data_IF_730947898434
#
_entry.id   IF_730947898434
#
_cell.length_a   1.000
_cell.length_b   1.000
_cell.length_c   1.000
_cell.angle_alpha   90.00
_cell.angle_beta   90.00
_cell.angle_gamma   90.00
#
_symmetry.space_group_name_H-M   'P 1'
#
loop_
_entity.id
_entity.type
_entity.pdbx_description
1 polymer ?
#
# COMPACT_ATOMS: atom_id res chain seq x y z
N UNK A 1 -15.58 -21.19 -24.21
CA UNK A 1 -14.93 -19.09 -23.99
C UNK A 1 -14.84 -19.27 -22.53
N UNK A 2 -13.91 -19.86 -21.79
CA UNK A 2 -13.98 -18.95 -19.97
C UNK A 2 -13.54 -16.73 -20.44
N UNK A 3 -14.58 -16.49 -19.50
CA UNK A 3 -14.04 -15.07 -19.72
C UNK A 3 -13.33 -14.40 -18.86
N UNK A 4 -12.94 -15.68 -17.65
CA UNK A 4 -11.62 -15.43 -16.97
C UNK A 4 -10.22 -16.25 -17.20
N UNK A 5 -9.64 -16.02 -17.30
CA UNK A 5 -7.88 -16.62 -18.25
C UNK A 5 -7.14 -16.88 -16.87
N UNK A 6 -7.51 -16.22 -15.96
CA UNK A 6 -6.80 -16.08 -14.55
C UNK A 6 -5.49 -15.03 -14.63
N UNK A 7 -5.44 -14.76 -15.78
CA UNK A 7 -4.83 -13.34 -15.95
C UNK A 7 -4.99 -12.07 -15.62
N UNK A 8 -3.94 -11.28 -14.86
CA UNK A 8 -3.99 -10.07 -14.62
C UNK A 8 -4.20 -9.05 -15.45
N UNK A 9 -4.94 -7.84 -15.59
CA UNK A 9 -5.26 -6.87 -16.14
C UNK A 9 -3.82 -6.33 -16.07
N UNK A 10 -4.03 -5.52 -17.33
CA UNK A 10 -2.71 -4.44 -17.46
C UNK A 10 -3.29 -2.58 -17.37
N UNK A 11 -2.04 -1.86 -17.56
CA UNK A 11 -2.27 -0.69 -17.18
C UNK A 11 -3.12 0.06 -18.67
N UNK A 12 -2.97 -0.63 -18.96
CA UNK A 12 -3.87 -0.19 -20.69
C UNK A 12 -4.96 -0.36 -20.71
N UNK A 13 -5.63 -1.55 -19.82
CA UNK A 13 -7.33 -1.41 -19.69
C UNK A 13 -7.53 -0.59 -18.42
N UNK A 14 -6.68 -0.20 -17.47
CA UNK A 14 -7.19 0.71 -16.32
C UNK A 14 -7.38 2.24 -16.82
N UNK A 15 -5.92 2.64 -17.47
CA UNK A 15 -5.84 4.14 -17.48
C UNK A 15 -5.83 4.58 -16.88
N UNK A 16 -4.42 4.59 -15.63
CA UNK A 16 -4.49 5.00 -14.58
C UNK A 16 -3.74 6.33 -14.54
N UNK A 17 -4.17 7.61 -13.82
CA UNK A 17 -3.52 8.96 -14.20
C UNK A 17 -2.35 8.95 -13.38
N UNK A 18 -1.09 8.08 -13.80
CA UNK A 18 0.13 7.55 -13.09
C UNK A 18 0.47 8.90 -12.38
N UNK A 19 0.73 10.23 -13.10
CA UNK A 19 1.29 11.40 -12.83
C UNK A 19 0.99 11.93 -12.14
N UNK A 20 -0.55 12.27 -11.42
CA UNK A 20 -1.46 12.74 -10.74
C UNK A 20 -1.33 12.34 -9.01
N UNK A 21 -1.41 10.24 -9.60
CA UNK A 21 -1.22 9.75 -8.41
C UNK A 21 -0.08 9.62 -8.00
N UNK A 22 1.06 9.80 -8.26
CA UNK A 22 2.18 9.87 -7.29
C UNK A 22 2.71 11.00 -7.23
N UNK A 23 1.51 11.96 -7.06
CA UNK A 23 1.77 13.27 -6.75
C UNK A 23 0.90 13.56 -5.68
N UNK A 24 0.10 12.39 -5.55
CA UNK A 24 -0.94 12.38 -3.61
C UNK A 24 -2.05 13.07 -4.62
N UNK A 25 -2.13 13.68 -5.14
CA UNK A 25 -3.77 14.05 -6.12
C UNK A 25 -5.07 13.19 -5.26
N UNK A 26 -4.73 12.67 -5.43
CA UNK A 26 -6.06 10.95 -4.97
C UNK A 26 -6.03 10.65 -3.48
N UNK A 27 -5.18 11.28 -2.89
CA UNK A 27 -4.85 10.66 -1.07
C UNK A 27 -5.09 12.17 -0.63
N UNK A 28 -5.64 11.70 0.72
CA UNK A 28 -5.62 12.28 1.68
C UNK A 28 -4.36 12.92 1.89
N UNK A 29 -4.54 14.54 2.69
CA UNK A 29 -3.73 15.11 3.16
C UNK A 29 -2.69 14.71 4.41
N UNK A 30 -3.03 13.92 4.73
CA UNK A 30 -2.71 12.78 6.13
C UNK A 30 -1.38 11.98 5.39
N UNK A 31 -1.48 11.66 4.57
CA UNK A 31 -0.95 10.63 4.14
C UNK A 31 0.10 10.85 3.02
N UNK A 32 -0.08 12.53 2.24
CA UNK A 32 0.87 13.66 1.98
C UNK A 32 1.48 13.92 3.16
N UNK A 33 1.25 14.30 4.17
CA UNK A 33 1.85 14.88 5.10
C UNK A 33 2.83 13.41 5.79
N UNK A 34 2.82 12.48 5.83
CA UNK A 34 3.31 11.17 6.37
C UNK A 34 4.34 11.35 5.66
N UNK A 35 4.23 10.78 4.42
CA UNK A 35 5.38 10.41 3.31
C UNK A 35 6.64 11.64 3.11
N UNK A 36 6.08 12.97 3.44
CA UNK A 36 6.73 13.70 3.43
C UNK A 36 8.00 13.99 4.80
N UNK A 37 7.15 13.51 5.83
CA UNK A 37 7.27 13.55 6.80
C UNK A 37 9.16 12.14 7.02
N UNK A 38 8.23 10.97 6.37
CA UNK A 38 9.35 9.87 6.75
C UNK A 38 10.60 10.10 5.98
N UNK A 39 10.14 10.88 4.84
CA UNK A 39 11.03 10.75 3.45
C UNK A 39 12.19 11.97 3.78
N UNK A 40 11.77 12.87 5.09
CA UNK A 40 12.75 14.05 5.69
C UNK A 40 13.48 13.39 6.61
N UNK A 41 13.18 12.38 7.48
CA UNK A 41 13.90 11.52 8.56
C UNK A 41 14.61 10.44 7.79
N UNK A 42 14.21 10.16 6.57
CA UNK A 42 15.45 9.55 6.06
C UNK A 42 16.48 9.83 5.22
N UNK A 43 16.39 11.08 5.26
CA UNK A 43 17.41 11.94 4.21
C UNK A 43 18.04 12.38 5.69
N UNK A 44 17.63 12.85 6.50
CA UNK A 44 18.42 13.26 7.94
C UNK A 44 18.78 11.73 8.72
N UNK A 45 19.10 10.83 8.07
CA UNK A 45 19.50 9.24 8.82
C UNK A 45 18.98 9.19 10.27
N UNK A 46 17.74 9.49 10.60
CA UNK A 46 16.94 9.69 11.65
C UNK A 46 16.80 8.24 12.61
N UNK A 47 17.59 8.02 13.48
CA UNK A 47 16.82 6.63 14.47
C UNK A 47 16.36 7.03 15.46
N UNK A 48 15.14 5.98 16.10
CA UNK A 48 14.66 6.48 17.12
C UNK A 48 14.76 6.26 18.07
N UNK A 49 14.72 7.40 19.01
CA UNK A 49 15.44 8.34 20.58
C UNK A 49 14.25 8.64 21.13
N UNK A 50 13.33 7.35 20.78
CA UNK A 50 12.14 7.35 22.09
C UNK A 50 12.85 6.84 23.49
N UNK A 51 12.01 7.27 24.59
CA UNK A 51 12.59 6.61 26.04
C UNK A 51 11.99 4.65 26.05
N UNK A 52 11.52 4.76 25.31
CA UNK A 52 11.46 3.05 25.32
C UNK A 52 11.91 2.37 23.88
N UNK A 53 13.33 1.99 24.34
CA UNK A 53 14.39 1.39 22.96
C UNK A 53 13.72 -0.22 22.59
N UNK A 54 13.05 -0.54 23.55
CA UNK A 54 12.65 -2.40 23.33
C UNK A 54 11.25 -2.37 23.08
N UNK A 55 10.34 -3.15 22.50
CA UNK A 55 9.31 -2.89 22.46
C UNK A 55 8.86 -4.57 22.35
N UNK A 56 9.04 -5.47 23.10
CA UNK A 56 8.79 -6.88 23.48
C UNK A 56 10.33 -7.39 23.13
N UNK A 57 10.49 -8.47 22.02
CA UNK A 57 11.97 -8.70 21.90
C UNK A 57 12.20 -7.48 20.55
N UNK A 58 11.96 -6.89 19.98
CA UNK A 58 12.12 -5.97 18.67
C UNK A 58 13.11 -4.76 19.66
N UNK A 59 14.40 -4.64 19.57
CA UNK A 59 15.42 -3.08 19.28
C UNK A 59 14.64 -2.31 18.70
N UNK A 60 14.57 -0.91 19.17
CA UNK A 60 13.84 0.30 18.12
C UNK A 60 15.27 0.96 18.29
N UNK A 61 16.60 0.94 19.20
CA UNK A 61 17.47 1.71 18.86
C UNK A 61 18.14 1.78 17.38
N UNK A 62 17.94 1.06 16.72
CA UNK A 62 18.47 0.76 15.24
C UNK A 62 18.13 1.43 14.24
N UNK A 63 16.13 1.65 14.70
CA UNK A 63 15.46 1.78 13.82
C UNK A 63 15.29 3.25 13.15
N UNK A 64 15.73 2.98 11.97
CA UNK A 64 15.62 3.66 10.72
C UNK A 64 14.05 4.73 10.58
N UNK A 65 13.51 5.22 11.26
CA UNK A 65 11.79 5.76 11.40
C UNK A 65 11.62 6.10 9.69
N UNK A 66 12.23 6.79 9.19
CA UNK A 66 12.00 7.22 7.81
C UNK A 66 11.96 6.18 6.86
N UNK A 67 12.96 5.04 7.23
CA UNK A 67 12.86 3.85 6.42
C UNK A 67 11.92 3.00 7.29
N UNK A 68 11.04 3.09 7.63
CA UNK A 68 10.25 1.65 8.29
C UNK A 68 9.41 1.02 7.63
N UNK A 69 9.51 -0.34 8.02
CA UNK A 69 8.89 -1.42 6.77
C UNK A 69 7.24 -1.55 7.96
N UNK A 70 6.75 -1.59 6.81
CA UNK A 70 5.01 -1.94 7.38
C UNK A 70 4.05 -2.83 6.32
N UNK A 71 3.34 -3.66 7.36
CA UNK A 71 2.62 -4.75 6.49
C UNK A 71 1.23 -3.80 6.24
N UNK A 72 0.69 -3.62 5.41
CA UNK A 72 -0.06 -2.95 4.93
C UNK A 72 -1.46 -4.14 4.16
N UNK A 73 -2.30 -4.03 5.04
CA UNK A 73 -3.62 -5.23 4.57
C UNK A 73 -5.15 -4.30 4.03
N UNK A 74 -5.48 -4.77 3.11
CA UNK A 74 -7.03 -4.25 2.58
C UNK A 74 -7.95 -5.71 2.64
N UNK A 75 -8.95 -5.20 3.43
CA UNK A 75 -10.33 -6.28 4.08
C UNK A 75 -11.54 -6.03 4.02
N UNK A 76 -12.60 -6.66 3.83
CA UNK A 76 -14.23 -5.86 4.14
C UNK A 76 -14.27 -5.89 5.37
N UNK A 77 -15.15 -5.55 6.03
CA UNK A 77 -15.72 -5.39 7.28
C UNK A 77 -17.28 -5.19 6.91
N UNK A 78 -18.14 -6.15 5.83
CA UNK A 78 -19.59 -6.61 5.35
C UNK A 78 -19.44 -7.31 6.14
N UNK A 79 -20.37 -8.16 6.69
CA UNK A 79 -20.31 -9.23 7.20
C UNK A 79 -20.97 -10.28 6.22
N UNK A 80 -20.78 -11.33 6.16
CA UNK A 80 -21.20 -12.40 5.30
C UNK A 80 -20.44 -12.91 4.00
N UNK A 81 -20.66 -13.16 3.04
CA UNK A 81 -19.89 -13.43 1.31
C UNK A 81 -19.62 -12.31 0.50
N UNK A 82 -18.86 -11.77 0.52
CA UNK A 82 -18.55 -10.38 -0.61
C UNK A 82 -17.80 -11.35 -1.57
N UNK A 83 -17.99 -10.95 -3.11
CA UNK A 83 -17.18 -10.77 -4.16
C UNK A 83 -16.11 -9.89 -4.38
N UNK A 84 -14.91 -9.97 -4.30
CA UNK A 84 -14.23 -8.97 -4.38
C UNK A 84 -13.63 -8.60 -6.20
N UNK A 85 -13.70 -7.35 -6.26
CA UNK A 85 -13.59 -6.40 -7.66
C UNK A 85 -12.55 -5.13 -7.30
N UNK A 86 -11.86 -4.72 -8.52
CA UNK A 86 -10.69 -3.88 -8.19
C UNK A 86 -9.16 -3.90 -8.23
N UNK A 87 -8.71 -5.42 -7.81
CA UNK A 87 -7.15 -6.10 -7.05
C UNK A 87 -6.99 -5.86 -8.51
N UNK A 88 -6.80 -5.77 -9.66
CA UNK A 88 -6.28 -6.23 -10.98
C UNK A 88 -5.41 -4.34 -10.61
N UNK A 89 -7.11 -3.27 -10.70
CA UNK A 89 -6.44 -1.95 -11.04
C UNK A 89 -5.88 -1.31 -9.50
N UNK A 90 -5.97 -2.08 -8.24
CA UNK A 90 -5.02 -1.61 -7.10
C UNK A 90 -3.72 -2.08 -7.80
N UNK A 91 -3.13 -3.70 -8.09
CA UNK A 91 -2.15 -4.06 -8.41
C UNK A 91 -1.41 -2.62 -9.51
N UNK A 92 -2.40 -2.43 -10.50
CA UNK A 92 -1.54 -2.03 -11.27
C UNK A 92 -0.67 -0.20 -10.62
N UNK A 93 -2.45 0.20 -9.49
CA UNK A 93 -1.80 1.64 -9.22
C UNK A 93 -0.33 1.21 -8.15
N UNK A 94 -0.47 -0.15 -7.25
CA UNK A 94 1.02 -0.15 -6.56
C UNK A 94 2.19 -0.48 -7.82
N UNK A 95 1.94 -0.95 -8.58
CA UNK A 95 2.89 -1.11 -9.51
C UNK A 95 3.74 0.14 -10.24
N UNK A 96 2.75 1.11 -10.37
CA UNK A 96 3.76 2.31 -11.06
C UNK A 96 3.47 3.36 -10.16
N UNK A 97 2.98 3.27 -9.01
CA UNK A 97 2.96 4.30 -8.46
C UNK A 97 3.59 4.58 -6.78
N UNK A 98 4.36 3.46 -6.57
CA UNK A 98 4.63 2.95 -5.30
C UNK A 98 6.16 3.56 -5.99
N UNK A 99 6.67 4.16 -4.92
CA UNK A 99 8.02 4.98 -4.71
C UNK A 99 7.88 6.67 -4.32
N UNK A 100 9.15 7.37 -4.93
CA UNK A 100 9.30 8.90 -4.21
C UNK A 100 10.16 9.86 -5.09
N UNK A 101 9.82 10.73 -4.84
CA UNK A 101 10.80 12.02 -5.41
C UNK A 101 11.74 11.81 -5.27
N UNK A 102 12.95 11.79 -5.82
CA UNK A 102 14.69 12.62 -5.63
C UNK A 102 14.55 13.90 -5.38
N UNK A 103 15.68 14.08 -4.92
CA UNK A 103 16.27 15.58 -5.02
C UNK A 103 16.51 16.18 -6.20
N UNK A 104 16.32 15.62 -7.21
CA UNK A 104 15.93 16.02 -8.77
C UNK A 104 14.96 16.34 -9.21
N UNK A 105 13.71 16.02 -8.47
CA UNK A 105 12.76 15.90 -9.12
C UNK A 105 11.84 14.46 -9.94
N UNK A 106 12.78 13.80 -10.08
CA UNK A 106 12.65 12.11 -10.72
C UNK A 106 12.13 11.35 -9.49
N UNK A 107 10.56 10.56 -10.18
CA UNK A 107 10.30 9.64 -9.86
C UNK A 107 11.44 8.23 -9.34
N UNK A 108 11.40 7.74 -8.48
CA UNK A 108 12.14 6.47 -8.18
C UNK A 108 11.29 5.55 -8.12
N UNK A 109 10.73 4.66 -8.77
CA UNK A 109 9.54 3.57 -8.49
C UNK A 109 10.53 2.62 -7.46
N UNK A 110 9.41 2.04 -6.71
CA UNK A 110 10.02 1.15 -5.47
C UNK A 110 9.53 -0.15 -5.72
N UNK A 111 8.63 -0.68 -6.56
CA UNK A 111 7.92 -2.10 -6.85
C UNK A 111 8.45 -2.82 -6.49
N UNK A 112 9.37 -2.95 -6.98
CA UNK A 112 10.56 -4.39 -7.22
C UNK A 112 11.33 -4.56 -5.56
N UNK A 113 10.72 -3.73 -4.20
CA UNK A 113 11.25 -3.87 -3.46
C UNK A 113 10.17 -4.39 -2.23
N UNK A 114 8.80 -4.10 -2.77
CA UNK A 114 7.58 -4.55 -1.95
C UNK A 114 7.56 -6.06 -2.33
N UNK A 115 6.60 -6.76 -1.20
CA UNK A 115 6.07 -7.75 -1.30
C UNK A 115 4.84 -7.42 -1.24
N UNK A 116 3.96 -7.85 -2.51
CA UNK A 116 2.70 -7.91 -1.99
C UNK A 116 2.10 -9.38 -2.96
N UNK A 117 1.26 -9.79 -1.94
CA UNK A 117 -0.03 -11.16 -2.23
C UNK A 117 -1.35 -10.20 -2.54
N UNK A 118 -1.97 -10.64 -3.26
CA UNK A 118 -3.33 -10.34 -3.59
C UNK A 118 -4.43 -11.38 -3.95
N UNK A 119 -5.95 -11.80 -3.92
CA UNK A 119 -6.76 -12.52 -4.44
C UNK A 119 -7.24 -12.01 -6.14
N UNK A 120 -7.52 -12.70 -6.54
CA UNK A 120 -8.16 -12.32 -7.87
C UNK A 120 -9.22 -11.61 -8.13
N UNK A 121 -9.33 -10.60 -8.81
CA UNK A 121 -11.18 -10.34 -8.85
C UNK A 121 -11.84 -11.42 -9.43
N UNK A 122 -12.94 -11.21 -8.73
CA UNK A 122 -13.80 -12.16 -8.60
C UNK A 122 -13.93 -13.30 -7.57
N UNK A 123 -12.89 -13.14 -6.65
CA UNK A 123 -12.70 -14.46 -5.53
C UNK A 123 -13.67 -13.77 -4.27
N UNK A 124 -13.88 -14.95 -3.82
CA UNK A 124 -14.82 -14.45 -2.97
C UNK A 124 -14.08 -14.51 -1.33
N UNK A 125 -14.27 -13.46 -0.29
CA UNK A 125 -13.70 -13.63 0.94
C UNK A 125 -15.49 -13.25 1.55
N UNK A 126 -15.21 -14.05 2.87
CA UNK A 126 -15.78 -13.54 3.85
C UNK A 126 -15.16 -12.94 5.33
N UNK A 127 -16.67 -11.86 6.13
CA UNK A 127 -16.00 -11.47 7.46
C UNK A 127 -17.26 -11.70 8.30
N UNK A 128 -16.52 -12.22 9.70
CA UNK A 128 -17.76 -12.63 10.72
C UNK A 128 -18.23 -11.55 11.35
N UNK A 129 -17.08 -10.40 11.53
CA UNK A 129 -17.34 -9.57 12.41
C UNK A 129 -16.16 -9.35 13.11
N UNK A 130 -15.03 -10.70 13.57
CA UNK A 130 -14.28 -10.54 14.53
C UNK A 130 -12.81 -10.19 14.12
N UNK A 131 -12.23 -9.19 14.53
CA UNK A 131 -11.45 -8.07 13.90
C UNK A 131 -9.70 -9.15 14.18
N UNK A 132 -10.06 -10.38 14.39
CA UNK A 132 -8.91 -11.38 14.97
C UNK A 132 -9.02 -12.49 13.69
N UNK A 133 -9.92 -12.27 13.02
CA UNK A 133 -10.34 -13.20 12.03
C UNK A 133 -10.45 -12.25 10.68
N UNK A 134 -9.62 -11.66 10.27
CA UNK A 134 -9.91 -11.22 9.10
C UNK A 134 -9.06 -11.94 7.67
N UNK A 135 -10.31 -11.99 6.33
CA UNK A 135 -9.05 -12.52 4.98
C UNK A 135 -8.91 -11.27 4.17
N UNK A 136 -7.35 -10.91 4.12
CA UNK A 136 -7.15 -9.90 3.47
C UNK A 136 -7.23 -10.24 2.02
N UNK A 137 -7.70 -8.89 1.02
CA UNK A 137 -7.95 -9.14 -0.40
C UNK A 137 -6.82 -8.80 -0.76
N UNK A 138 -5.44 -7.44 -0.34
CA UNK A 138 -4.01 -7.47 -0.49
C UNK A 138 -3.45 -7.44 0.74
N UNK A 139 -2.25 -8.06 0.25
CA UNK A 139 -1.37 -7.55 1.29
C UNK A 139 0.02 -6.70 0.60
N UNK A 140 0.47 -6.03 1.71
CA UNK A 140 1.72 -5.24 0.66
C UNK A 140 2.73 -5.25 2.37
N UNK A 141 4.01 -5.31 1.77
CA UNK A 141 4.73 -5.20 2.74
C UNK A 141 6.07 -4.46 2.07
N UNK A 142 6.88 -3.56 3.19
CA UNK A 142 7.74 -2.54 2.72
C UNK A 142 7.66 -1.04 3.23
N UNK A 143 8.28 -0.43 2.92
CA UNK A 143 8.77 0.90 3.23
C UNK A 143 7.57 1.28 2.90
N UNK A 144 7.24 2.54 4.29
CA UNK A 144 5.85 2.95 4.43
C UNK A 144 5.70 3.87 3.26
N UNK A 145 6.58 4.68 3.26
CA UNK A 145 6.73 6.16 2.63
C UNK A 145 6.77 5.91 1.40
N UNK A 146 6.82 4.68 0.75
CA UNK A 146 6.97 4.24 -0.77
C UNK A 146 5.59 4.19 -1.31
N UNK A 147 4.66 3.93 -0.69
CA UNK A 147 2.87 3.43 -0.94
C UNK A 147 2.11 4.17 0.22
N UNK A 148 2.22 4.89 1.00
CA UNK A 148 1.29 5.08 2.20
C UNK A 148 0.58 6.10 1.01
N UNK A 149 0.93 6.99 0.03
CA UNK A 149 -0.22 7.85 -1.03
C UNK A 149 -1.07 7.01 -1.29
N UNK A 150 -0.72 6.13 -1.86
CA UNK A 150 -1.94 4.81 -2.19
C UNK A 150 -3.37 4.08 -1.43
N UNK A 151 -3.41 4.67 -0.70
CA UNK A 151 -4.26 3.99 0.44
C UNK A 151 -5.84 4.71 0.51
N UNK A 152 -5.66 5.86 0.05
CA UNK A 152 -6.75 6.58 -0.38
C UNK A 152 -7.25 6.02 -1.64
N UNK A 153 -6.63 6.00 -2.58
CA UNK A 153 -7.18 5.65 -3.97
C UNK A 153 -7.60 4.04 -3.89
N UNK A 154 -6.63 3.71 -3.64
CA UNK A 154 -6.75 2.01 -3.17
C UNK A 154 -8.07 1.54 -2.56
N UNK A 155 -8.24 1.94 -1.15
CA UNK A 155 -9.43 2.01 -0.57
C UNK A 155 -10.81 2.11 -1.26
N UNK A 156 -10.69 3.46 -2.52
CA UNK A 156 -11.95 3.86 -3.20
C UNK A 156 -11.95 2.88 -4.18
N UNK A 157 -11.40 1.98 -4.96
CA UNK A 157 -11.75 1.06 -5.75
C UNK A 157 -12.04 0.00 -4.55
N UNK A 158 -11.51 -0.66 -3.67
CA UNK A 158 -11.66 -2.09 -3.27
C UNK A 158 -13.62 -1.78 -2.31
N UNK A 159 -13.57 -0.60 -1.98
CA UNK A 159 -15.12 -0.17 -1.22
C UNK A 159 -16.61 -0.47 -1.76
N UNK A 160 -16.31 0.12 -3.48
CA UNK A 160 -17.44 0.59 -4.04
C UNK A 160 -18.51 -0.92 -4.19
#
# INVERSE_FOLDING_TARGET
>A
MTIFNRERLTNDVFKIDIKRMRRGWYSDKYFENIGVMLSTLAQQGYVFKGEALRFGDVDLSKTEVGNLEVEMQWFTRRSGKVVVAGVDKVLMMLKHCSGYFNGNGKFVNTWNRLEVEAVHDGATVTYSGDPTSIQPVIRVRGRYRDFALLETPTLGLLTR
#
